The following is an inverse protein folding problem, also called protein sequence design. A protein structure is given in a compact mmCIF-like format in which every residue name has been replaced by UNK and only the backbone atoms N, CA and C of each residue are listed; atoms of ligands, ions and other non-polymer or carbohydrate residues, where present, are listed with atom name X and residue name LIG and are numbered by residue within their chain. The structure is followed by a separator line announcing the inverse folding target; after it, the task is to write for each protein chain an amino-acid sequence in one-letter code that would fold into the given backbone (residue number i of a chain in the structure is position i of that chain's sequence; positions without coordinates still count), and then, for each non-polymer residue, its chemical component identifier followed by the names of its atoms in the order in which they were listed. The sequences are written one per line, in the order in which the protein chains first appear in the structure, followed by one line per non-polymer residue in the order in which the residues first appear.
data_IF_069465749664
#
_entry.id   IF_069465749664
#
_cell.length_a   1.000
_cell.length_b   1.000
_cell.length_c   1.000
_cell.angle_alpha   90.00
_cell.angle_beta   90.00
_cell.angle_gamma   90.00
#
_symmetry.space_group_name_H-M   'P 1'
#
loop_
_entity.id
_entity.type
_entity.pdbx_description
1 polymer ?
#
# COMPACT_ATOMS: atom_id res chain seq x y z
N UNK A 1 -6.37 41.45 49.35
CA UNK A 1 -7.79 40.26 49.19
C UNK A 1 -6.92 39.53 47.35
N UNK A 2 -6.47 38.56 47.14
CA UNK A 2 -5.97 37.26 47.23
C UNK A 2 -7.36 36.86 46.10
N UNK A 3 -6.72 36.53 45.00
CA UNK A 3 -6.30 35.27 44.18
C UNK A 3 -7.44 34.53 43.96
N UNK A 4 -7.85 34.79 42.83
CA UNK A 4 -8.69 33.37 42.20
C UNK A 4 -8.05 33.46 40.93
N UNK A 5 -6.86 32.59 40.47
CA UNK A 5 -7.13 31.13 40.23
C UNK A 5 -8.17 31.13 38.40
N UNK A 6 -7.73 30.69 37.75
CA UNK A 6 -8.18 29.54 36.66
C UNK A 6 -7.88 30.34 35.39
N UNK A 7 -7.24 29.77 34.55
CA UNK A 7 -7.11 28.41 34.05
C UNK A 7 -5.64 28.01 33.53
N UNK A 8 -4.72 28.04 33.59
CA UNK A 8 -3.94 27.06 33.52
C UNK A 8 -4.55 25.55 32.31
N UNK A 9 -5.22 25.22 32.66
CA UNK A 9 -6.15 24.31 31.67
C UNK A 9 -7.08 24.55 30.84
N UNK A 10 -6.88 26.11 30.92
CA UNK A 10 -7.59 27.36 29.75
C UNK A 10 -6.51 26.93 28.58
N UNK A 11 -4.99 26.78 28.78
CA UNK A 11 -3.94 27.07 27.75
C UNK A 11 -3.55 25.56 27.63
N UNK A 12 -3.88 24.87 28.58
CA UNK A 12 -3.35 23.46 28.12
C UNK A 12 -4.71 22.65 27.28
N UNK A 13 -6.08 23.21 27.20
CA UNK A 13 -6.74 22.59 26.61
C UNK A 13 -6.90 23.85 25.33
N UNK A 14 -6.46 24.59 25.11
CA UNK A 14 -6.40 25.25 23.71
C UNK A 14 -5.12 24.79 23.11
N UNK A 15 -4.36 24.61 23.52
CA UNK A 15 -3.42 23.52 22.89
C UNK A 15 -3.21 22.33 22.56
N UNK A 16 -4.12 21.80 23.35
CA UNK A 16 -4.64 20.61 22.93
C UNK A 16 -5.29 20.28 22.15
N UNK A 17 -6.65 21.19 21.93
CA UNK A 17 -7.37 21.17 20.86
C UNK A 17 -6.11 21.76 19.47
N UNK A 18 -5.27 22.21 19.73
CA UNK A 18 -4.51 22.70 18.20
C UNK A 18 -3.98 21.47 17.93
N UNK A 19 -3.44 21.13 18.68
CA UNK A 19 -2.17 19.23 18.49
C UNK A 19 -3.51 18.39 17.33
N UNK A 20 -4.41 17.99 18.29
CA UNK A 20 -5.28 17.25 17.89
C UNK A 20 -5.81 17.91 16.13
N UNK A 21 -6.07 18.93 15.98
CA UNK A 21 -6.58 19.49 14.55
C UNK A 21 -5.81 19.18 13.45
N UNK A 22 -3.98 19.59 14.00
CA UNK A 22 -3.24 19.36 12.84
C UNK A 22 -2.75 17.60 12.67
N UNK A 23 -2.88 16.92 13.88
CA UNK A 23 -2.51 15.01 13.37
C UNK A 23 -3.28 14.69 12.61
N UNK A 24 -5.24 15.27 12.51
CA UNK A 24 -6.28 14.68 11.76
C UNK A 24 -5.59 14.82 10.28
N UNK A 25 -5.22 16.18 9.85
CA UNK A 25 -4.51 16.26 8.70
C UNK A 25 -3.28 15.41 8.05
N UNK A 26 -2.71 15.09 8.46
CA UNK A 26 -1.33 14.75 8.14
C UNK A 26 -1.95 12.83 8.06
N UNK A 27 -2.79 12.45 7.73
CA UNK A 27 -3.26 10.96 7.44
C UNK A 27 -2.82 10.95 6.47
N UNK A 28 -2.28 9.84 5.21
CA UNK A 28 -1.69 10.29 4.32
C UNK A 28 -2.49 8.96 3.57
N UNK A 29 -3.82 9.03 3.88
CA UNK A 29 -4.19 7.42 3.75
C UNK A 29 -5.73 7.54 2.72
N UNK A 30 -5.92 8.65 2.22
CA UNK A 30 -7.25 8.78 1.48
C UNK A 30 -6.40 8.31 -0.03
N UNK A 31 -7.05 7.13 -0.29
CA UNK A 31 -7.32 6.34 -1.89
C UNK A 31 -8.26 7.19 -2.92
N UNK A 32 -7.89 7.90 -3.07
CA UNK A 32 -8.39 9.27 -4.01
C UNK A 32 -9.06 8.21 -5.14
N UNK A 33 -10.41 8.56 -4.95
CA UNK A 33 -11.42 7.89 -6.02
C UNK A 33 -10.96 8.46 -7.42
N UNK A 34 -10.01 7.86 -7.77
CA UNK A 34 -9.66 7.98 -9.46
C UNK A 34 -11.51 7.73 -10.37
N UNK A 35 -11.79 8.63 -11.44
CA UNK A 35 -12.71 8.69 -11.95
C UNK A 35 -12.81 7.56 -13.12
N UNK A 36 -12.20 6.16 -13.19
CA UNK A 36 -12.58 5.53 -14.07
C UNK A 36 -12.31 3.75 -13.20
N UNK A 37 -12.04 2.47 -14.17
CA UNK A 37 -11.99 1.35 -13.44
C UNK A 37 -10.44 1.16 -13.07
N UNK A 38 -10.68 0.18 -12.09
CA UNK A 38 -9.20 -0.16 -11.39
C UNK A 38 -9.11 -1.54 -11.57
N UNK A 39 -7.71 -1.28 -12.46
CA UNK A 39 -7.30 -2.81 -12.84
C UNK A 39 -6.65 -3.42 -11.56
N UNK A 40 -7.03 -4.77 -11.60
CA UNK A 40 -5.91 -5.51 -10.32
C UNK A 40 -5.61 -6.97 -11.16
N UNK A 41 -4.76 -7.59 -10.88
CA UNK A 41 -4.35 -8.81 -10.92
C UNK A 41 -4.37 -9.80 -10.02
N UNK A 42 -4.90 -10.87 -9.69
CA UNK A 42 -4.30 -12.00 -8.74
C UNK A 42 -4.13 -12.97 -9.31
N UNK A 43 -2.84 -13.56 -8.61
CA UNK A 43 -2.14 -14.77 -9.02
C UNK A 43 -2.07 -15.88 -8.23
N UNK A 44 -3.17 -17.18 -8.23
CA UNK A 44 -2.83 -18.15 -7.23
C UNK A 44 -2.14 -19.18 -7.63
N UNK A 45 -0.74 -19.09 -6.20
CA UNK A 45 0.80 -19.89 -6.39
C UNK A 45 0.23 -21.17 -6.26
N UNK A 46 -0.66 -20.90 -5.15
CA UNK A 46 -1.03 -22.98 -5.12
C UNK A 46 -1.73 -23.83 -6.51
N UNK A 47 -2.06 -23.09 -7.73
CA UNK A 47 -2.65 -23.55 -8.63
C UNK A 47 -1.07 -23.06 -9.72
N UNK A 48 -0.02 -22.91 -9.54
CA UNK A 48 0.80 -22.81 -10.28
C UNK A 48 2.01 -23.80 -10.35
N UNK A 49 1.98 -24.42 -11.63
CA UNK A 49 2.35 -25.57 -11.75
C UNK A 49 4.03 -24.90 -12.11
N UNK A 50 4.52 -23.82 -12.43
CA UNK A 50 5.89 -23.83 -13.13
C UNK A 50 5.50 -23.88 -15.11
N UNK A 51 4.71 -23.91 -15.53
CA UNK A 51 4.39 -24.32 -17.02
C UNK A 51 5.31 -23.33 -17.57
N UNK A 52 5.40 -21.89 -17.50
CA UNK A 52 5.59 -21.06 -18.47
C UNK A 52 4.99 -20.61 -19.55
N UNK A 53 3.69 -20.88 -19.55
CA UNK A 53 2.96 -20.59 -20.29
C UNK A 53 2.68 -18.76 -20.31
N UNK A 54 2.58 -18.33 -19.15
CA UNK A 54 1.89 -17.20 -18.89
C UNK A 54 3.32 -15.99 -19.37
N UNK A 55 4.41 -16.98 -19.21
CA UNK A 55 5.80 -15.75 -19.75
C UNK A 55 5.47 -15.63 -21.47
N UNK A 56 5.32 -16.67 -21.95
CA UNK A 56 5.44 -17.19 -23.27
C UNK A 56 3.80 -16.52 -24.11
N UNK A 57 2.88 -16.14 -23.30
CA UNK A 57 1.63 -15.89 -23.38
C UNK A 57 2.21 -14.39 -23.82
N UNK A 58 2.76 -13.68 -22.93
CA UNK A 58 2.75 -12.29 -22.42
C UNK A 58 3.87 -11.74 -24.08
N UNK A 59 4.74 -12.48 -23.95
CA UNK A 59 5.90 -12.24 -24.91
C UNK A 59 5.48 -12.14 -26.45
N UNK A 60 4.14 -13.23 -26.82
CA UNK A 60 3.61 -13.36 -27.94
C UNK A 60 2.42 -12.01 -27.91
N UNK A 61 1.91 -11.50 -27.03
CA UNK A 61 0.88 -10.63 -27.37
C UNK A 61 1.69 -9.09 -27.07
N UNK A 62 2.36 -8.71 -26.52
CA UNK A 62 2.89 -7.75 -26.50
C UNK A 62 3.99 -7.21 -27.34
N UNK A 63 4.90 -8.25 -28.18
CA UNK A 63 5.78 -8.22 -29.03
C UNK A 63 7.25 -7.49 -28.32
N UNK A 64 7.34 -8.67 -27.11
CA UNK A 64 8.42 -8.19 -26.27
C UNK A 64 9.95 -8.35 -27.40
N UNK A 65 11.01 -7.82 -26.88
CA UNK A 65 12.15 -7.86 -27.87
C UNK A 65 12.77 -8.98 -27.30
N UNK A 66 13.79 -9.88 -28.00
CA UNK A 66 14.47 -11.13 -28.25
C UNK A 66 15.53 -10.85 -26.89
N UNK A 67 15.32 -11.57 -26.30
CA UNK A 67 16.08 -11.37 -24.56
C UNK A 67 15.32 -10.37 -23.47
N UNK A 68 14.50 -10.12 -23.52
CA UNK A 68 13.55 -9.62 -22.52
C UNK A 68 12.36 -9.90 -21.94
N UNK A 69 12.02 -9.93 -20.73
CA UNK A 69 10.83 -10.67 -20.38
C UNK A 69 10.25 -9.45 -19.61
N UNK A 70 8.82 -9.51 -19.86
CA UNK A 70 7.68 -8.69 -18.66
C UNK A 70 7.07 -9.41 -17.72
N UNK A 71 6.94 -10.92 -17.65
CA UNK A 71 6.98 -11.12 -16.35
C UNK A 71 7.67 -12.54 -16.41
N UNK A 72 7.80 -13.20 -15.43
CA UNK A 72 8.91 -13.79 -15.40
C UNK A 72 8.17 -15.05 -13.69
N UNK A 73 8.68 -16.61 -14.23
CA UNK A 73 8.20 -17.53 -13.15
C UNK A 73 9.20 -17.87 -12.27
N UNK A 74 9.11 -17.43 -10.96
CA UNK A 74 10.38 -18.05 -10.10
C UNK A 74 10.41 -19.28 -9.58
N UNK A 75 11.23 -20.10 -10.08
CA UNK A 75 11.34 -21.50 -9.13
C UNK A 75 12.09 -21.85 -7.86
N UNK A 76 11.58 -21.97 -6.88
CA UNK A 76 12.65 -21.98 -6.07
C UNK A 76 11.68 -23.11 -4.85
N UNK A 77 13.45 -23.90 -4.41
CA UNK A 77 12.96 -25.00 -3.41
C UNK A 77 12.57 -25.02 -2.09
N UNK A 78 11.27 -24.95 -1.84
CA UNK A 78 10.60 -24.63 -0.43
C UNK A 78 11.06 -25.42 0.71
N UNK A 79 12.68 -24.85 1.01
CA UNK A 79 13.04 -25.64 2.67
C UNK A 79 12.26 -25.77 3.94
N UNK A 80 11.58 -26.92 4.10
CA UNK A 80 10.98 -26.63 5.19
C UNK A 80 11.27 -26.31 6.55
N UNK A 81 11.45 -25.07 7.42
CA UNK A 81 12.18 -24.72 8.36
C UNK A 81 11.17 -25.70 9.38
N UNK A 82 12.14 -26.46 9.90
CA UNK A 82 11.60 -27.24 11.12
C UNK A 82 11.65 -26.03 12.43
#
# INVERSE_FOLDING_TARGET
MQSTLGSRRSFIAAAGVFIAATALRAAPNKFEKTKGPRYGMVIDLTRCVGCQSCTMNCAMENNVQAGAFRTIVSEYEASDKD
#
